data_IF_035976185495
#
_entry.id   IF_035976185495
#
_cell.length_a   1.000
_cell.length_b   1.000
_cell.length_c   1.000
_cell.angle_alpha   90.00
_cell.angle_beta   90.00
_cell.angle_gamma   90.00
#
_symmetry.space_group_name_H-M   'P 1'
#
loop_
_entity.id
_entity.type
_entity.pdbx_description
1 polymer ?
#
# COMPACT_ATOMS: atom_id res chain seq x y z
N UNK A 1 -6.51 -18.12 -8.81
CA UNK A 1 -5.55 -17.51 -7.65
C UNK A 1 -6.73 -17.95 -6.53
N UNK A 2 -6.00 -17.78 -5.62
CA UNK A 2 -7.03 -17.66 -4.25
C UNK A 2 -7.08 -16.20 -3.96
N UNK A 3 -8.82 -15.52 -3.60
CA UNK A 3 -8.70 -14.16 -3.17
C UNK A 3 -7.74 -13.35 -1.79
N UNK A 4 -7.65 -14.43 -1.48
CA UNK A 4 -6.55 -13.69 -0.32
C UNK A 4 -5.50 -13.72 -0.87
N UNK A 5 -4.45 -14.65 -2.21
CA UNK A 5 -3.39 -14.41 -2.46
C UNK A 5 -3.20 -12.83 -3.26
N UNK A 6 -4.28 -12.67 -4.01
CA UNK A 6 -4.68 -11.78 -4.99
C UNK A 6 -4.66 -10.85 -3.84
N UNK A 7 -5.15 -10.45 -3.11
CA UNK A 7 -5.65 -9.45 -2.16
C UNK A 7 -3.99 -9.52 -1.47
N UNK A 8 -3.51 -10.31 -1.12
CA UNK A 8 -2.28 -10.00 -0.36
C UNK A 8 -1.29 -9.51 -1.06
N UNK A 9 -1.00 -10.18 -2.48
CA UNK A 9 -0.07 -9.32 -3.19
C UNK A 9 -0.05 -8.04 -3.35
N UNK A 10 -1.28 -7.75 -3.97
CA UNK A 10 -1.60 -6.21 -4.11
C UNK A 10 -1.48 -5.12 -2.67
N UNK A 11 -1.17 -5.83 -1.53
CA UNK A 11 -1.05 -5.23 -0.65
C UNK A 11 0.95 -4.94 -0.32
N UNK A 12 0.99 -6.06 -0.98
CA UNK A 12 2.94 -6.12 -1.10
C UNK A 12 3.00 -4.91 -1.93
N UNK A 13 2.49 -4.98 -2.96
CA UNK A 13 2.88 -3.90 -3.86
C UNK A 13 2.44 -2.59 -3.88
N UNK A 14 1.19 -2.39 -3.00
CA UNK A 14 0.67 -0.64 -2.70
C UNK A 14 1.57 -0.54 -1.35
N UNK A 15 2.42 -1.68 -0.67
CA UNK A 15 3.18 -0.53 0.30
C UNK A 15 4.23 -0.51 -0.20
N UNK A 16 4.95 -1.38 -1.13
CA UNK A 16 6.33 -1.15 -1.19
C UNK A 16 6.37 0.11 -2.28
N UNK A 17 5.14 0.61 -2.92
CA UNK A 17 4.83 2.04 -3.69
C UNK A 17 5.01 3.64 -2.99
N UNK A 18 3.74 3.36 -1.54
CA UNK A 18 3.46 4.27 -0.38
C UNK A 18 5.54 4.37 0.16
N UNK A 19 6.01 3.25 0.48
CA UNK A 19 7.27 3.49 1.09
C UNK A 19 8.22 3.90 0.12
N UNK A 20 8.70 3.80 -0.97
CA UNK A 20 9.20 4.46 -2.07
C UNK A 20 8.56 6.20 -2.21
N UNK A 21 7.70 5.87 -1.91
CA UNK A 21 6.85 7.58 -2.36
C UNK A 21 7.02 8.36 -1.28
N UNK A 22 7.59 7.65 0.38
CA UNK A 22 7.28 8.60 1.74
C UNK A 22 8.89 8.80 1.43
N UNK A 23 9.31 7.62 1.84
CA UNK A 23 10.79 7.81 1.29
C UNK A 23 11.32 8.87 0.38
N UNK A 24 11.26 9.10 -1.10
CA UNK A 24 11.68 10.00 -1.74
C UNK A 24 10.85 11.61 -1.34
N UNK A 25 9.85 11.54 -0.56
CA UNK A 25 8.97 12.72 -0.59
C UNK A 25 9.98 12.94 0.74
N UNK A 26 9.88 12.50 2.18
CA UNK A 26 10.87 12.51 3.06
C UNK A 26 12.59 13.30 3.11
N UNK A 27 12.84 12.74 2.00
CA UNK A 27 14.25 13.45 1.17
C UNK A 27 13.94 14.90 0.74
N UNK A 28 13.49 14.95 0.17
CA UNK A 28 13.04 16.23 -0.83
C UNK A 28 12.32 17.55 0.68
N UNK A 29 11.69 16.75 1.63
CA UNK A 29 11.58 17.84 2.68
C UNK A 29 12.05 17.98 3.42
N UNK A 30 13.30 17.27 3.83
CA UNK A 30 14.31 17.26 4.86
C UNK A 30 13.76 16.67 5.84
N UNK A 31 12.99 15.64 5.94
CA UNK A 31 12.47 15.30 7.31
C UNK A 31 13.23 14.74 8.38
N UNK A 32 13.21 15.25 9.69
CA UNK A 32 14.38 15.01 10.57
C UNK A 32 14.10 13.71 11.08
N UNK A 33 12.90 13.36 11.04
CA UNK A 33 11.98 12.03 11.65
C UNK A 33 12.32 10.82 11.32
N UNK A 34 11.94 9.72 12.58
CA UNK A 34 12.31 8.11 11.72
C UNK A 34 11.00 8.20 10.59
N UNK A 35 11.81 7.80 9.88
CA UNK A 35 10.66 8.27 7.95
C UNK A 35 9.85 6.48 8.08
N UNK A 36 10.09 5.38 9.16
CA UNK A 36 9.27 4.90 9.20
C UNK A 36 7.75 5.06 10.01
N UNK A 37 7.43 6.17 10.18
CA UNK A 37 6.51 6.65 11.12
C UNK A 37 5.03 7.02 9.94
N UNK A 38 5.72 8.19 8.73
CA UNK A 38 5.12 8.27 8.19
C UNK A 38 4.53 6.96 6.86
N UNK A 39 5.33 6.24 6.87
CA UNK A 39 5.51 5.00 5.79
C UNK A 39 3.83 4.16 6.85
N UNK A 40 4.43 3.52 7.85
CA UNK A 40 3.09 3.31 8.63
C UNK A 40 1.65 3.43 8.68
N UNK A 41 1.78 4.95 8.73
CA UNK A 41 0.41 5.95 8.78
C UNK A 41 0.11 5.78 7.26
N UNK A 42 0.45 6.12 6.29
CA UNK A 42 0.27 5.75 5.29
C UNK A 42 -0.26 4.51 4.85
N UNK A 43 0.46 3.34 5.38
CA UNK A 43 -0.05 1.80 4.83
C UNK A 43 -1.01 1.90 5.40
N UNK A 44 -1.40 2.29 7.11
CA UNK A 44 -2.43 1.50 7.75
C UNK A 44 -4.23 2.59 7.23
N UNK A 45 -3.76 4.19 6.24
CA UNK A 45 -4.99 4.44 6.06
C UNK A 45 -4.91 3.72 4.29
N UNK A 46 -3.97 3.68 3.79
CA UNK A 46 -4.65 2.43 2.28
C UNK A 46 -4.86 1.48 2.40
N UNK A 47 -4.67 1.03 3.64
CA UNK A 47 -5.37 -0.45 3.95
C UNK A 47 -6.35 -0.92 3.41
N UNK A 48 -7.65 -0.44 4.18
CA UNK A 48 -8.90 -0.52 3.79
C UNK A 48 -9.36 -0.12 2.17
N UNK A 49 -8.62 0.78 1.84
CA UNK A 49 -9.04 1.19 0.02
C UNK A 49 -8.47 0.02 -0.47
N UNK A 50 -7.35 -0.29 -0.38
CA UNK A 50 -6.72 -1.25 -1.09
C UNK A 50 -7.41 -3.15 -0.89
N UNK A 51 -8.02 -3.11 0.13
CA UNK A 51 -9.23 -4.00 0.24
C UNK A 51 -10.54 -4.12 -0.50
N UNK A 52 -10.64 -2.94 -0.27
CA UNK A 52 -11.81 -2.79 -1.53
C UNK A 52 -11.19 -2.90 -3.18
N UNK A 53 -10.51 -1.69 -3.08
CA UNK A 53 -9.84 -2.25 -4.47
C UNK A 53 -9.89 -3.49 -5.09
N UNK A 54 -8.65 -4.12 -4.29
CA UNK A 54 -8.40 -5.62 -4.64
C UNK A 54 -9.60 -6.80 -4.68
N UNK A 55 -10.68 -6.31 -3.70
CA UNK A 55 -11.95 -7.34 -3.88
C UNK A 55 -12.43 -6.96 -5.70
N UNK A 56 -13.19 -5.91 -5.54
CA UNK A 56 -13.63 -5.59 -6.60
C UNK A 56 -12.78 -5.77 -7.81
N UNK A 57 -11.51 -5.63 -8.01
CA UNK A 57 -10.31 -6.10 -9.63
C UNK A 57 -11.03 -7.87 -10.01
N UNK A 58 -10.48 -8.29 -8.33
CA UNK A 58 -10.56 -9.88 -8.24
C UNK A 58 -12.06 -10.41 -8.64
N UNK A 59 -13.09 -9.69 -8.42
CA UNK A 59 -14.49 -9.99 -9.27
C UNK A 59 -14.47 -9.76 -10.07
N UNK A 60 -13.62 -8.78 -10.81
CA UNK A 60 -13.58 -8.60 -12.48
C UNK A 60 -12.92 -9.21 -13.69
N UNK A 61 -11.99 -10.07 -12.72
CA UNK A 61 -11.12 -11.02 -13.56
C UNK A 61 -10.93 -12.43 -13.58
N UNK A 62 -11.73 -12.68 -12.32
CA UNK A 62 -11.90 -14.61 -11.56
C UNK A 62 -13.29 -14.57 -11.38
N UNK A 63 -14.06 -14.06 -11.64
CA UNK A 63 -15.81 -14.16 -11.28
C UNK A 63 -16.12 -13.68 -12.81
#
# INVERSE_FOLDING_TARGET
>A
MSRNAFIFLLHVCTAGLAGLAVYGLADVVGWPGPRWLPIGIVALLAAGRVNHCASTIHRRMFG
#
